data_IF_182596877932
#
_entry.id   IF_182596877932
#
_cell.length_a   1.000
_cell.length_b   1.000
_cell.length_c   1.000
_cell.angle_alpha   90.00
_cell.angle_beta   90.00
_cell.angle_gamma   90.00
#
_symmetry.space_group_name_H-M   'P 1'
#
loop_
_entity.id
_entity.type
_entity.pdbx_description
1 polymer ?
#
# COMPACT_ATOMS: atom_id res chain seq x y z
N UNK A 1 7.33 -15.34 -5.03
CA UNK A 1 6.33 -14.75 -4.05
C UNK A 1 5.00 -15.20 -4.56
N UNK A 2 5.13 -14.34 -6.16
CA UNK A 2 4.21 -14.89 -7.08
C UNK A 2 3.52 -15.74 -7.20
N UNK A 3 4.17 -17.10 -6.82
CA UNK A 3 3.40 -18.48 -7.75
C UNK A 3 2.77 -18.96 -5.69
N UNK A 4 3.16 -18.12 -4.70
CA UNK A 4 2.68 -18.64 -3.46
C UNK A 4 0.94 -18.88 -3.85
N UNK A 5 0.23 -19.66 -3.33
CA UNK A 5 -1.04 -19.94 -3.12
C UNK A 5 -1.67 -18.66 -2.43
N UNK A 6 -1.15 -18.53 -1.40
CA UNK A 6 -1.94 -17.33 -0.25
C UNK A 6 -1.68 -15.67 -1.13
N UNK A 7 -0.64 -15.88 -1.64
CA UNK A 7 -0.22 -14.47 -2.27
C UNK A 7 -1.13 -14.26 -4.08
N UNK A 8 -1.61 -15.64 -4.46
CA UNK A 8 -2.72 -15.65 -5.61
C UNK A 8 -4.43 -15.43 -4.81
N UNK A 9 -4.26 -15.84 -3.49
CA UNK A 9 -5.85 -16.05 -3.06
C UNK A 9 -5.92 -14.21 -2.47
N UNK A 10 -5.00 -13.38 -2.48
CA UNK A 10 -4.87 -12.32 -1.71
C UNK A 10 -5.33 -11.40 -2.68
N UNK A 11 -4.85 -12.14 -3.83
CA UNK A 11 -4.93 -10.86 -5.34
C UNK A 11 -6.35 -11.10 -6.09
N UNK A 12 -6.71 -12.45 -5.98
CA UNK A 12 -7.84 -13.09 -6.32
C UNK A 12 -9.13 -12.13 -5.59
N UNK A 13 -9.00 -12.05 -4.26
CA UNK A 13 -9.93 -11.40 -2.94
C UNK A 13 -10.12 -10.07 -3.42
N UNK A 14 -8.81 -9.13 -3.68
CA UNK A 14 -8.77 -7.82 -4.17
C UNK A 14 -9.79 -7.70 -5.41
N UNK A 15 -9.61 -8.55 -6.77
CA UNK A 15 -10.24 -8.49 -7.89
C UNK A 15 -11.61 -8.39 -7.97
N UNK A 16 -11.85 -9.98 -6.63
CA UNK A 16 -13.58 -9.67 -6.74
C UNK A 16 -13.92 -8.83 -6.09
N UNK A 17 -13.36 -7.78 -5.15
CA UNK A 17 -13.89 -6.38 -4.66
C UNK A 17 -13.79 -5.38 -5.89
N UNK A 18 -13.64 -5.31 -7.07
CA UNK A 18 -13.18 -4.02 -7.92
C UNK A 18 -11.96 -3.78 -7.83
N UNK A 19 -10.90 -4.21 -6.83
CA UNK A 19 -9.47 -3.50 -7.05
C UNK A 19 -8.55 -4.05 -7.45
N UNK A 20 -8.88 -3.16 -9.02
CA UNK A 20 -7.99 -3.48 -9.92
C UNK A 20 -6.72 -3.79 -9.64
N UNK A 21 -6.00 -5.03 -9.23
CA UNK A 21 -4.43 -4.79 -8.65
C UNK A 21 -3.43 -4.97 -9.65
N UNK A 22 -3.86 -5.58 -10.99
CA UNK A 22 -2.95 -5.49 -11.86
C UNK A 22 -2.77 -4.36 -12.71
N UNK A 23 -3.92 -3.21 -12.93
CA UNK A 23 -3.36 -1.69 -13.30
C UNK A 23 -2.70 -1.32 -12.22
N UNK A 24 -2.60 -1.11 -10.80
CA UNK A 24 -1.34 -1.18 -9.80
C UNK A 24 -0.04 -1.65 -10.23
N UNK A 25 -0.06 -2.86 -10.46
CA UNK A 25 1.27 -3.58 -10.49
C UNK A 25 2.13 -3.08 -11.78
N UNK A 26 1.38 -2.83 -12.90
CA UNK A 26 1.82 -2.75 -14.05
C UNK A 26 2.51 -0.68 -14.00
N UNK A 27 1.84 -0.09 -13.24
CA UNK A 27 1.91 0.82 -12.97
C UNK A 27 3.43 1.05 -12.38
N UNK A 28 3.08 0.15 -11.59
CA UNK A 28 4.70 0.27 -10.50
C UNK A 28 5.65 -0.26 -11.32
N UNK A 29 5.57 -1.27 -12.54
CA UNK A 29 7.12 -1.66 -13.38
C UNK A 29 7.22 -0.86 -14.29
N UNK A 30 5.86 0.05 -15.03
CA UNK A 30 6.53 1.10 -15.61
C UNK A 30 7.41 2.37 -14.59
N UNK A 31 7.17 2.35 -13.31
CA UNK A 31 7.75 3.49 -12.57
C UNK A 31 8.94 2.83 -12.49
N UNK A 32 9.53 1.70 -11.84
CA UNK A 32 10.93 0.88 -12.19
C UNK A 32 11.64 1.21 -13.15
N UNK A 33 11.06 0.96 -14.63
CA UNK A 33 11.87 1.20 -15.94
C UNK A 33 12.32 2.64 -16.43
N UNK A 34 11.35 3.30 -15.50
CA UNK A 34 11.51 5.00 -15.58
C UNK A 34 12.40 5.48 -14.88
N UNK A 35 12.43 4.79 -13.58
CA UNK A 35 13.65 5.55 -12.23
C UNK A 35 14.95 5.18 -12.92
N UNK A 36 15.08 4.54 -13.96
CA UNK A 36 17.03 4.94 -14.60
C UNK A 36 16.72 5.59 -15.39
N UNK A 37 15.45 6.38 -16.07
CA UNK A 37 15.75 7.49 -17.07
C UNK A 37 15.71 8.90 -16.23
N UNK A 38 15.09 8.36 -14.90
CA UNK A 38 15.08 9.96 -13.91
C UNK A 38 16.49 10.74 -13.99
N UNK A 39 16.69 12.16 -14.80
CA UNK A 39 17.50 13.04 -13.99
C UNK A 39 17.10 13.30 -12.87
N UNK A 40 18.42 13.40 -11.78
CA UNK A 40 17.71 13.85 -10.70
C UNK A 40 18.15 15.35 -10.47
N UNK A 41 17.23 16.08 -11.08
CA UNK A 41 17.62 17.68 -11.13
C UNK A 41 16.39 18.60 -10.01
N UNK A 42 15.84 17.99 -9.19
CA UNK A 42 14.85 18.40 -8.44
C UNK A 42 15.44 17.94 -6.47
N UNK A 43 16.48 19.37 -6.01
CA UNK A 43 16.51 19.05 -4.61
C UNK A 43 15.21 19.24 -4.11
N UNK A 44 14.53 17.70 -3.57
CA UNK A 44 13.54 18.40 -2.28
C UNK A 44 13.91 18.26 -1.01
N UNK A 45 13.59 19.31 -0.04
CA UNK A 45 13.76 19.23 0.94
C UNK A 45 13.27 17.98 2.08
N UNK A 46 14.45 17.12 2.61
CA UNK A 46 13.86 15.99 3.00
C UNK A 46 14.45 15.81 4.61
N UNK A 47 14.02 15.38 5.23
CA UNK A 47 14.01 15.36 6.86
C UNK A 47 14.87 14.43 7.49
N UNK A 48 15.23 13.78 6.54
CA UNK A 48 16.56 12.10 6.55
C UNK A 48 17.14 11.85 5.48
N UNK A 49 17.20 11.00 5.19
CA UNK A 49 17.98 9.52 4.37
C UNK A 49 17.81 8.41 3.79
N UNK A 50 16.81 8.15 5.02
CA UNK A 50 15.97 6.60 4.77
C UNK A 50 14.92 6.44 4.07
N UNK A 51 14.50 5.19 3.94
CA UNK A 51 12.98 5.48 2.75
C UNK A 51 12.01 5.26 3.94
N UNK A 52 12.23 5.28 5.62
CA UNK A 52 10.91 5.64 6.23
C UNK A 52 11.07 7.11 6.13
N UNK A 53 12.25 8.05 6.41
CA UNK A 53 11.77 9.33 6.52
C UNK A 53 11.28 9.84 5.14
N UNK A 54 11.51 9.19 3.86
CA UNK A 54 10.76 10.07 2.72
C UNK A 54 9.21 9.76 2.89
N UNK A 55 8.78 8.44 3.82
CA UNK A 55 7.47 8.05 3.82
C UNK A 55 6.87 9.22 3.98
N UNK A 56 7.37 9.35 5.78
CA UNK A 56 7.10 10.39 6.65
C UNK A 56 6.85 11.73 6.17
N UNK A 57 8.34 12.18 5.31
CA UNK A 57 8.04 13.76 4.53
C UNK A 57 6.73 13.25 3.66
N UNK A 58 6.42 12.34 2.60
CA UNK A 58 4.94 12.36 1.75
C UNK A 58 4.01 12.19 2.42
N UNK A 59 3.99 11.64 3.82
CA UNK A 59 2.60 11.51 4.81
C UNK A 59 2.62 13.10 4.99
N UNK A 60 3.49 13.65 5.61
CA UNK A 60 3.31 14.75 5.86
C UNK A 60 3.16 16.32 5.18
N UNK A 61 3.44 16.08 3.77
CA UNK A 61 2.47 16.80 2.93
C UNK A 61 1.27 16.56 1.96
N UNK A 62 0.57 15.71 2.87
CA UNK A 62 -0.73 14.88 2.48
C UNK A 62 -1.70 15.90 2.86
N UNK A 63 -2.72 16.50 2.56
CA UNK A 63 -3.80 17.11 3.05
C UNK A 63 -5.05 15.93 3.62
N UNK A 64 -4.45 15.90 4.56
CA UNK A 64 -5.15 14.73 5.94
C UNK A 64 -6.81 15.38 5.94
N UNK A 65 -6.93 16.50 6.62
CA UNK A 65 -8.39 16.83 6.35
C UNK A 65 -9.23 16.55 4.82
N UNK A 66 -8.91 16.99 4.12
CA UNK A 66 -9.67 16.54 2.67
C UNK A 66 -9.27 15.54 2.32
N UNK A 67 -8.34 14.83 2.63
CA UNK A 67 -8.40 13.16 2.36
C UNK A 67 -9.33 12.33 3.01
N UNK A 68 -9.85 12.67 4.47
CA UNK A 68 -10.56 12.08 5.41
C UNK A 68 -12.20 12.62 5.02
N UNK A 69 -12.11 13.83 4.78
CA UNK A 69 -13.84 14.31 4.51
C UNK A 69 -14.04 13.57 2.77
N UNK A 70 -13.24 12.97 1.84
CA UNK A 70 -13.11 12.67 0.88
C UNK A 70 -13.42 11.05 1.27
N UNK A 71 -12.83 10.44 2.00
CA UNK A 71 -12.85 9.06 2.39
C UNK A 71 -14.64 8.70 2.93
N UNK A 72 -14.97 9.90 3.96
CA UNK A 72 -16.28 9.84 4.77
C UNK A 72 -17.63 10.28 3.72
N UNK A 73 -16.87 10.97 2.34
CA UNK A 73 -17.73 11.29 1.67
C UNK A 73 -18.04 9.73 0.25
N UNK A 74 -16.88 9.15 0.57
CA UNK A 74 -16.82 7.67 -0.41
C UNK A 74 -17.14 6.76 0.49
N UNK A 75 -17.46 6.53 0.99
CA UNK A 75 -17.82 5.97 2.36
C UNK A 75 -19.33 5.54 2.22
N UNK A 76 -20.24 7.10 2.28
CA UNK A 76 -21.28 7.23 2.36
C UNK A 76 -22.27 7.07 1.05
N UNK A 77 -21.35 8.04 -0.15
CA UNK A 77 -21.72 7.81 -1.79
C UNK A 77 -21.96 6.83 -2.65
N UNK A 78 -20.60 6.37 -2.24
CA UNK A 78 -20.09 5.22 -3.14
C UNK A 78 -20.08 4.50 -2.77
N UNK A 79 -20.59 3.19 -3.27
CA UNK A 79 -21.71 1.87 -3.12
C UNK A 79 -20.26 1.13 -2.93
N UNK A 80 -19.20 0.94 -4.19
CA UNK A 80 -18.53 0.69 -5.07
C UNK A 80 -17.34 0.48 -3.73
N UNK A 81 -17.23 1.54 -3.69
CA UNK A 81 -15.89 1.91 -2.46
C UNK A 81 -16.25 1.50 -1.26
N UNK A 82 -17.76 1.46 -0.61
CA UNK A 82 -17.85 1.15 0.55
C UNK A 82 -17.67 0.19 0.79
N UNK A 83 -18.00 -1.21 -0.19
CA UNK A 83 -18.45 -2.27 -0.42
C UNK A 83 -16.70 -2.74 -0.32
N UNK A 84 -15.85 -2.64 -0.89
CA UNK A 84 -14.17 -3.19 -1.30
C UNK A 84 -14.09 -2.38 0.54
N UNK A 85 -14.04 -1.30 0.78
CA UNK A 85 -13.26 -1.06 2.23
C UNK A 85 -13.67 -1.98 3.11
N UNK A 86 -15.23 -2.35 3.16
CA UNK A 86 -15.83 -2.93 3.88
C UNK A 86 -15.07 -4.43 4.03
N UNK A 87 -15.22 -5.08 2.95
CA UNK A 87 -14.59 -6.35 2.48
C UNK A 87 -13.35 -6.15 3.24
N UNK A 88 -11.80 -5.44 2.89
CA UNK A 88 -11.02 -4.99 2.96
C UNK A 88 -10.54 -5.17 5.13
N UNK A 89 -12.30 -5.06 5.84
CA UNK A 89 -11.72 -5.01 6.73
C UNK A 89 -12.26 -6.26 7.36
N UNK A 90 -13.04 -7.37 6.64
CA UNK A 90 -13.59 -7.85 6.87
C UNK A 90 -12.84 -9.73 7.19
N UNK A 91 -13.13 -10.36 8.63
CA UNK A 91 -12.19 -11.79 8.67
C UNK A 91 -12.11 -12.46 7.61
N UNK A 92 -12.29 -12.57 6.69
CA UNK A 92 -11.98 -13.77 5.11
C UNK A 92 -10.72 -12.77 4.85
N UNK A 93 -10.61 -11.42 5.03
CA UNK A 93 -9.13 -11.06 4.20
C UNK A 93 -7.97 -10.95 5.23
N UNK A 94 -8.37 -10.51 6.44
CA UNK A 94 -8.07 -10.97 7.49
C UNK A 94 -7.05 -12.15 7.93
N UNK A 95 -7.58 -13.20 7.52
CA UNK A 95 -6.83 -14.95 7.96
C UNK A 95 -6.19 -14.99 5.97
N UNK A 96 -6.71 -14.32 5.12
CA UNK A 96 -6.00 -14.20 3.72
C UNK A 96 -4.85 -13.53 3.85
N UNK A 97 -4.33 -12.55 4.37
CA UNK A 97 -3.18 -11.58 4.76
C UNK A 97 -2.72 -12.53 5.76
N UNK A 98 -3.20 -12.48 6.84
CA UNK A 98 -2.54 -13.57 8.26
C UNK A 98 -1.92 -14.84 7.36
N UNK A 99 -2.09 -15.68 6.41
CA UNK A 99 -1.64 -16.73 5.95
C UNK A 99 -0.28 -16.17 4.80
N UNK A 100 -0.66 -15.13 4.56
CA UNK A 100 0.56 -14.59 3.44
C UNK A 100 1.86 -13.87 4.35
N UNK A 101 1.10 -13.82 5.66
CA UNK A 101 2.65 -13.02 6.55
C UNK A 101 3.00 -13.97 7.17
N UNK A 102 2.28 -15.34 7.63
CA UNK A 102 3.48 -16.57 8.12
C UNK A 102 4.03 -17.35 7.47
N UNK A 103 3.48 -16.75 6.12
CA UNK A 103 4.34 -17.52 4.69
C UNK A 103 6.00 -17.67 4.70
N UNK A 104 6.64 -18.76 5.47
CA UNK A 104 8.28 -18.49 5.59
C UNK A 104 8.41 -17.63 4.22
N UNK A 105 8.64 -17.91 2.79
CA UNK A 105 9.02 -17.63 1.73
C UNK A 105 8.82 -15.64 1.42
N UNK A 106 7.16 -15.69 1.61
CA UNK A 106 6.97 -14.05 1.98
C UNK A 106 7.85 -13.09 3.16
N UNK A 107 7.99 -13.89 4.15
CA UNK A 107 8.80 -13.68 5.63
C UNK A 107 10.07 -13.11 5.34
N UNK A 108 10.73 -14.25 4.30
CA UNK A 108 12.01 -14.05 3.57
C UNK A 108 12.21 -12.59 2.57
N UNK A 109 11.21 -12.22 2.16
CA UNK A 109 11.03 -11.27 1.06
C UNK A 109 10.84 -9.99 1.55
N UNK A 110 10.18 -9.83 2.42
CA UNK A 110 9.85 -8.72 4.26
C UNK A 110 11.38 -8.63 4.84
N UNK A 111 12.13 -9.63 5.09
CA UNK A 111 13.19 -9.71 5.66
C UNK A 111 14.75 -8.77 4.52
N UNK A 112 14.19 -9.27 3.65
CA UNK A 112 15.29 -8.66 2.29
C UNK A 112 15.23 -7.33 1.77
N UNK A 113 13.56 -6.59 2.46
CA UNK A 113 13.23 -5.49 2.14
C UNK A 113 13.94 -4.68 3.71
N UNK A 114 13.65 -5.22 4.42
CA UNK A 114 14.12 -4.72 6.34
C UNK A 114 15.47 -4.34 5.48
N UNK A 115 15.85 -5.37 5.65
CA UNK A 115 17.57 -5.31 5.02
C UNK A 115 18.26 -4.35 4.26
N UNK A 116 17.64 -3.96 2.91
CA UNK A 116 17.82 -2.81 2.40
C UNK A 116 16.63 -1.07 2.63
N UNK A 117 16.42 -1.56 3.63
CA UNK A 117 15.89 -0.14 4.78
C UNK A 117 14.21 0.17 3.93
N UNK A 118 13.80 -1.38 3.79
CA UNK A 118 12.32 -0.45 3.50
C UNK A 118 11.74 -1.74 4.50
N UNK A 119 10.51 -0.16 5.26
CA UNK A 119 10.36 -0.87 6.23
C UNK A 119 8.55 -1.05 5.96
N UNK A 120 8.06 -2.37 6.10
CA UNK A 120 7.08 -2.76 5.29
C UNK A 120 5.70 -2.02 5.95
N UNK A 121 5.83 -2.24 7.74
CA UNK A 121 4.81 -1.74 8.45
C UNK A 121 4.91 0.05 8.16
N UNK A 122 6.06 0.50 7.80
CA UNK A 122 5.60 2.21 7.56
C UNK A 122 5.27 2.53 6.47
N UNK A 123 4.94 1.47 5.23
CA UNK A 123 4.50 1.50 3.66
C UNK A 123 2.94 1.62 4.44
N UNK A 124 2.38 0.87 5.40
CA UNK A 124 1.02 0.64 5.53
C UNK A 124 0.58 1.71 6.39
N UNK A 125 1.54 2.56 6.94
CA UNK A 125 1.01 3.97 7.54
C UNK A 125 0.93 4.88 6.17
N UNK A 126 1.69 4.92 5.40
CA UNK A 126 1.52 5.29 4.16
C UNK A 126 0.06 5.05 4.16
N UNK A 127 -0.33 4.02 3.04
CA UNK A 127 -2.10 3.66 2.91
C UNK A 127 -2.75 4.25 3.60
N UNK A 128 -2.76 3.80 5.01
CA UNK A 128 -3.88 5.17 5.79
C UNK A 128 -3.49 6.28 5.80
N UNK A 129 -2.64 6.83 5.72
CA UNK A 129 -2.42 8.24 5.38
C UNK A 129 -2.90 9.22 4.19
N UNK A 130 -2.78 8.07 3.07
CA UNK A 130 -3.55 8.58 1.75
C UNK A 130 -5.16 8.22 1.99
N UNK A 131 -5.63 7.52 2.65
CA UNK A 131 -7.35 7.85 2.94
C UNK A 131 -7.35 9.11 4.09
N UNK A 132 -6.45 9.32 4.67
CA UNK A 132 -6.67 10.49 5.50
C UNK A 132 -7.12 9.81 6.95
N UNK A 133 -6.82 8.45 7.60
CA UNK A 133 -7.50 8.09 8.26
C UNK A 133 -5.97 7.21 9.27
N UNK A 134 -6.30 6.60 10.53
CA UNK A 134 -4.96 6.29 11.21
C UNK A 134 -5.77 4.88 11.42
N UNK A 135 -5.38 3.26 11.76
CA UNK A 135 -5.67 2.30 11.99
C UNK A 135 -5.83 2.68 13.06
N UNK A 136 -7.27 1.80 13.98
CA UNK A 136 -6.89 1.69 15.84
C UNK A 136 -5.85 0.85 16.23
#
# INVERSE_FOLDING_TARGET
MEDLPEFNAVLDFLEKDNIDIHTFIDLLNEILEDIEKMKRNTRQSVSGTTMTDFIYDSIAVFPTAKLSALFDEKMANDEAFSTALINLRSEEFSQLANALFENEIFRQEIQSLRENGVEIEVLMDEVLAIFGQTLP
#
